data_IF_870868822018
#
_entry.id   IF_870868822018
#
_cell.length_a   1.000
_cell.length_b   1.000
_cell.length_c   1.000
_cell.angle_alpha   90.00
_cell.angle_beta   90.00
_cell.angle_gamma   90.00
#
_symmetry.space_group_name_H-M   'P 1'
#
loop_
_entity.id
_entity.type
_entity.pdbx_description
1 polymer ?
#
# COMPACT_ATOMS: atom_id res chain seq x y z
N UNK A 1 -31.77 -25.03 4.22
CA UNK A 1 -31.99 -23.27 4.14
C UNK A 1 -30.98 -22.72 5.18
N UNK A 2 -30.23 -23.21 6.65
CA UNK A 2 -29.49 -22.93 7.07
C UNK A 2 -27.79 -22.88 6.37
N UNK A 3 -27.94 -23.85 5.92
CA UNK A 3 -26.77 -24.07 5.17
C UNK A 3 -26.89 -23.06 3.92
N UNK A 4 -27.47 -22.49 3.38
CA UNK A 4 -27.09 -21.37 2.36
C UNK A 4 -26.85 -20.14 2.69
N UNK A 5 -28.10 -19.81 3.51
CA UNK A 5 -27.51 -18.74 4.47
C UNK A 5 -26.24 -18.57 5.33
N UNK A 6 -25.22 -19.61 5.89
CA UNK A 6 -24.17 -19.22 6.32
C UNK A 6 -23.13 -18.81 5.00
N UNK A 7 -23.62 -19.90 3.68
CA UNK A 7 -22.48 -19.63 3.19
C UNK A 7 -22.57 -18.06 2.39
N UNK A 8 -23.90 -17.85 2.16
CA UNK A 8 -24.14 -16.22 1.80
C UNK A 8 -23.60 -15.20 2.50
N UNK A 9 -23.77 -15.01 4.21
CA UNK A 9 -22.92 -14.74 5.21
C UNK A 9 -21.24 -14.52 4.43
N UNK A 10 -21.04 -15.49 4.92
CA UNK A 10 -19.14 -15.87 4.64
C UNK A 10 -18.73 -15.26 3.60
N UNK A 11 -19.60 -14.80 2.35
CA UNK A 11 -19.10 -14.70 1.36
C UNK A 11 -19.29 -12.91 1.15
N UNK A 12 -20.08 -12.54 1.77
CA UNK A 12 -20.16 -10.98 1.96
C UNK A 12 -19.42 -10.55 2.59
N UNK A 13 -18.90 -11.64 3.75
CA UNK A 13 -17.64 -11.08 4.84
C UNK A 13 -16.60 -11.03 4.56
N UNK A 14 -15.76 -12.22 3.12
CA UNK A 14 -14.54 -12.13 2.93
C UNK A 14 -14.68 -10.95 1.46
N UNK A 15 -16.08 -10.88 1.02
CA UNK A 15 -15.71 -10.01 -0.15
C UNK A 15 -16.02 -8.60 0.14
N UNK A 16 -16.19 -7.92 1.66
CA UNK A 16 -16.33 -7.14 2.19
C UNK A 16 -14.52 -6.73 3.38
N UNK A 17 -14.07 -7.52 3.29
CA UNK A 17 -12.80 -7.55 4.03
C UNK A 17 -11.79 -7.37 2.80
N UNK A 18 -11.94 -8.38 1.53
CA UNK A 18 -10.75 -7.85 0.53
C UNK A 18 -11.30 -6.19 0.01
N UNK A 19 -12.87 -6.02 0.06
CA UNK A 19 -13.09 -4.63 -0.42
C UNK A 19 -12.36 -3.89 0.34
N UNK A 20 -12.39 -3.93 1.66
CA UNK A 20 -11.70 -2.98 2.78
C UNK A 20 -10.45 -2.41 3.02
N UNK A 21 -9.55 -3.44 2.55
CA UNK A 21 -7.96 -3.61 2.27
C UNK A 21 -7.97 -2.66 1.30
N UNK A 22 -8.84 -3.34 0.14
CA UNK A 22 -8.46 -2.79 -1.66
C UNK A 22 -9.21 -1.40 -1.45
N UNK A 23 -10.33 -1.30 -1.22
CA UNK A 23 -11.05 -0.02 -1.65
C UNK A 23 -10.35 1.39 -0.68
N UNK A 24 -9.73 1.27 0.34
CA UNK A 24 -9.31 2.33 1.40
C UNK A 24 -8.47 2.49 0.56
N UNK A 25 -6.73 1.83 0.12
CA UNK A 25 -5.78 2.93 0.01
C UNK A 25 -4.93 1.92 -1.71
N UNK A 26 -5.67 0.88 -2.01
CA UNK A 26 -5.41 0.59 -3.31
C UNK A 26 -6.20 1.01 -4.59
N UNK A 27 -7.67 1.42 -4.47
CA UNK A 27 -8.47 2.10 -5.24
C UNK A 27 -7.98 3.69 -5.93
N UNK A 28 -6.75 3.87 -5.65
CA UNK A 28 -6.02 4.79 -5.69
C UNK A 28 -5.27 4.38 -6.66
N UNK A 29 -4.36 3.50 -6.66
CA UNK A 29 -2.90 2.85 -7.16
C UNK A 29 -3.90 2.11 -8.50
N UNK A 30 -4.77 1.48 -8.86
CA UNK A 30 -5.75 0.83 -9.31
C UNK A 30 -6.66 1.12 -10.55
N UNK A 31 -6.82 2.66 -10.22
CA UNK A 31 -7.65 3.15 -11.14
C UNK A 31 -6.49 4.97 -11.92
N UNK A 32 -5.68 4.30 -12.37
CA UNK A 32 -4.48 5.55 -12.46
C UNK A 32 -5.15 6.41 -13.47
N UNK A 33 -6.75 5.85 -14.24
CA UNK A 33 -7.21 6.37 -15.95
C UNK A 33 -8.18 7.97 -14.81
N UNK A 34 -8.17 8.11 -13.53
CA UNK A 34 -9.70 8.77 -13.33
C UNK A 34 -8.79 9.85 -13.19
N UNK A 35 -7.74 9.89 -12.53
CA UNK A 35 -6.81 11.27 -12.00
C UNK A 35 -5.65 11.73 -12.57
N UNK A 36 -5.22 12.87 -12.72
CA UNK A 36 -4.12 12.91 -13.82
C UNK A 36 -3.01 12.91 -12.17
N UNK A 37 -2.63 12.13 -11.79
CA UNK A 37 -1.99 12.55 -10.51
C UNK A 37 -0.83 11.99 -11.04
N UNK A 38 0.14 13.21 -10.98
CA UNK A 38 1.82 12.49 -11.04
C UNK A 38 2.51 12.34 -9.97
N UNK A 39 3.26 11.40 -10.28
CA UNK A 39 3.77 10.56 -8.73
C UNK A 39 5.26 10.47 -8.93
N UNK A 40 6.09 10.87 -7.95
CA UNK A 40 7.26 11.10 -7.78
C UNK A 40 7.43 9.80 -7.11
N UNK A 41 8.76 8.98 -7.71
CA UNK A 41 9.24 7.93 -6.54
C UNK A 41 10.40 7.90 -7.10
N UNK A 42 11.49 8.12 -5.37
CA UNK A 42 13.01 8.55 -5.25
C UNK A 42 13.84 7.59 -6.54
N UNK A 43 13.33 6.09 -6.40
CA UNK A 43 14.20 4.97 -6.75
C UNK A 43 13.94 5.09 -8.57
N UNK A 44 12.91 5.64 -8.48
CA UNK A 44 12.61 5.44 -10.05
C UNK A 44 12.77 7.10 -10.95
N UNK A 45 12.99 7.98 -10.33
CA UNK A 45 13.07 9.71 -11.01
C UNK A 45 14.44 9.89 -10.61
N UNK A 46 15.39 9.15 -9.61
CA UNK A 46 16.62 9.59 -9.64
C UNK A 46 17.38 8.29 -10.11
N UNK A 47 18.71 8.72 -11.03
CA UNK A 47 19.65 7.88 -12.04
C UNK A 47 20.66 7.44 -10.54
N UNK A 48 20.47 5.99 -10.68
CA UNK A 48 20.82 5.00 -9.68
C UNK A 48 22.87 4.71 -10.42
N UNK A 49 22.49 4.72 -11.53
CA UNK A 49 24.04 4.33 -12.39
C UNK A 49 24.87 4.86 -12.20
N UNK A 50 24.65 6.21 -12.92
CA UNK A 50 25.44 7.15 -12.83
C UNK A 50 25.98 8.68 -12.11
N UNK A 51 26.93 8.70 -11.28
CA UNK A 51 26.67 9.10 -9.91
C UNK A 51 26.83 10.74 -9.91
N UNK A 52 27.19 11.62 -11.20
CA UNK A 52 26.95 12.63 -11.57
C UNK A 52 25.36 13.54 -11.47
N UNK A 53 24.81 12.28 -12.06
CA UNK A 53 22.92 12.37 -12.03
C UNK A 53 22.64 12.42 -10.95
N UNK A 54 22.65 11.09 -10.44
CA UNK A 54 22.30 11.15 -8.80
C UNK A 54 22.55 11.82 -7.85
N UNK A 55 23.74 12.57 -8.36
CA UNK A 55 24.11 13.95 -7.48
C UNK A 55 23.37 15.12 -7.40
N UNK A 56 22.89 15.01 -8.90
CA UNK A 56 22.17 16.41 -9.87
C UNK A 56 20.48 15.79 -8.76
N UNK A 57 19.96 14.63 -9.01
CA UNK A 57 18.76 14.44 -8.31
C UNK A 57 18.36 14.59 -6.96
N UNK A 58 20.03 14.23 -6.29
CA UNK A 58 19.30 14.11 -5.33
C UNK A 58 19.20 15.68 -4.65
N UNK A 59 20.14 16.73 -5.56
CA UNK A 59 20.10 18.04 -5.35
C UNK A 59 18.64 18.62 -4.92
N UNK A 60 17.61 18.14 -6.39
CA UNK A 60 16.70 18.77 -6.78
C UNK A 60 15.07 17.69 -5.60
N UNK A 61 15.89 17.06 -4.67
CA UNK A 61 14.68 16.25 -3.82
C UNK A 61 14.02 17.04 -3.15
N UNK A 62 14.32 18.15 -2.32
CA UNK A 62 14.25 18.98 -1.82
C UNK A 62 12.91 20.04 -2.42
N UNK A 63 12.96 19.82 -3.70
CA UNK A 63 11.90 20.80 -4.66
C UNK A 63 11.15 19.93 -5.18
N UNK A 64 11.17 18.80 -5.05
CA UNK A 64 9.84 17.64 -5.23
C UNK A 64 9.07 17.46 -4.18
N UNK A 65 9.90 17.09 -2.65
CA UNK A 65 9.30 17.28 -1.58
C UNK A 65 8.29 18.79 -1.63
N UNK A 66 8.51 19.94 -1.62
CA UNK A 66 7.99 20.86 -1.61
C UNK A 66 6.73 21.46 -2.43
N UNK A 67 7.01 20.97 -3.82
CA UNK A 67 5.84 20.94 -4.69
C UNK A 67 5.24 19.88 -4.50
N UNK A 68 5.18 18.85 -3.65
CA UNK A 68 4.30 17.48 -3.67
C UNK A 68 2.78 17.74 -2.95
N UNK A 69 1.33 17.51 -3.57
CA UNK A 69 0.53 18.04 -2.48
C UNK A 69 0.03 17.02 -1.72
N UNK A 70 0.54 15.34 -1.86
CA UNK A 70 0.55 14.74 -0.75
C UNK A 70 1.94 13.68 -0.67
N UNK A 71 1.93 12.87 0.70
CA UNK A 71 2.83 12.08 0.34
C UNK A 71 2.11 10.79 0.82
N UNK A 72 2.93 9.70 0.58
CA UNK A 72 2.38 8.55 0.35
C UNK A 72 3.65 7.37 0.90
N UNK A 73 3.55 7.31 2.06
CA UNK A 73 4.62 6.23 3.34
C UNK A 73 4.41 4.81 3.43
N UNK A 74 5.45 4.17 2.74
CA UNK A 74 5.18 2.60 3.55
C UNK A 74 5.44 2.49 4.26
N UNK A 75 5.25 2.56 5.64
CA UNK A 75 5.42 1.75 6.94
C UNK A 75 6.42 0.49 7.27
N UNK A 76 6.85 0.80 7.87
CA UNK A 76 7.64 -0.56 8.08
C UNK A 76 9.03 -0.87 8.62
N UNK A 77 9.00 -1.54 9.97
CA UNK A 77 10.02 -1.91 10.99
C UNK A 77 11.66 -1.52 10.45
N UNK A 78 11.69 -1.71 9.04
CA UNK A 78 12.86 -1.53 8.68
C UNK A 78 12.74 -0.16 8.31
N UNK A 79 11.79 0.71 7.88
CA UNK A 79 11.72 2.76 7.69
C UNK A 79 12.54 3.01 8.48
N UNK A 80 12.69 3.13 9.36
CA UNK A 80 13.18 3.97 11.02
C UNK A 80 14.81 3.74 10.51
N UNK A 81 15.64 2.86 10.23
CA UNK A 81 16.64 2.72 9.84
C UNK A 81 17.25 3.33 8.41
N UNK A 82 15.79 3.66 7.50
CA UNK A 82 16.73 4.03 5.89
C UNK A 82 16.52 5.80 6.07
N UNK A 83 17.87 6.56 6.90
CA UNK A 83 18.33 7.54 6.78
C UNK A 83 17.23 8.64 5.62
N UNK A 84 16.90 7.89 4.64
CA UNK A 84 16.71 9.28 3.48
C UNK A 84 15.21 9.07 3.66
N UNK A 85 14.49 8.10 4.38
CA UNK A 85 12.95 7.96 4.13
C UNK A 85 12.71 8.67 5.40
N UNK A 86 13.31 8.80 6.60
CA UNK A 86 13.45 9.89 7.47
C UNK A 86 13.53 11.21 7.21
N UNK A 87 14.58 11.51 6.23
CA UNK A 87 14.93 12.80 6.07
C UNK A 87 13.43 13.72 5.34
N UNK A 88 13.16 12.69 4.03
CA UNK A 88 12.16 13.18 3.43
C UNK A 88 10.59 12.99 3.93
N UNK A 89 10.49 12.54 4.81
CA UNK A 89 9.11 12.42 5.71
C UNK A 89 9.17 13.75 6.68
N UNK A 90 10.52 13.83 7.43
CA UNK A 90 10.75 15.03 8.56
C UNK A 90 10.71 16.50 7.85
N UNK A 91 11.33 16.72 6.59
CA UNK A 91 11.03 17.64 5.18
C UNK A 91 9.76 17.83 4.87
N UNK A 92 8.90 16.73 4.98
CA UNK A 92 7.53 16.77 4.11
C UNK A 92 6.88 17.27 5.60
N UNK A 93 6.49 16.72 6.32
CA UNK A 93 6.30 16.88 7.70
C UNK A 93 6.52 18.59 7.55
N UNK A 94 7.74 19.15 8.11
CA UNK A 94 7.72 20.40 7.95
C UNK A 94 7.07 21.67 6.89
N UNK A 95 6.82 21.44 6.16
CA UNK A 95 6.02 22.39 5.26
C UNK A 95 4.92 21.86 5.15
N UNK A 96 4.46 20.55 5.27
CA UNK A 96 2.90 20.37 4.61
C UNK A 96 1.98 20.04 5.85
N UNK A 97 0.95 19.53 6.15
CA UNK A 97 -0.35 19.13 6.97
C UNK A 97 -0.23 17.41 7.08
N UNK A 98 -0.45 17.40 8.60
CA UNK A 98 -0.31 15.94 8.52
C UNK A 98 -1.86 15.30 7.50
N UNK A 99 -2.63 15.75 7.76
CA UNK A 99 -3.74 15.40 6.56
C UNK A 99 -3.12 14.66 5.14
N UNK A 100 -2.38 15.37 4.60
CA UNK A 100 -1.72 15.10 3.69
C UNK A 100 -0.64 14.00 3.44
N UNK A 101 -0.56 13.36 4.07
CA UNK A 101 0.35 12.45 4.70
C UNK A 101 -0.19 11.19 4.63
N UNK A 102 -0.12 10.09 4.17
CA UNK A 102 -1.16 9.23 4.38
C UNK A 102 0.29 7.48 4.36
N UNK A 103 -0.30 6.96 5.60
CA UNK A 103 0.70 6.20 5.76
C UNK A 103 0.01 4.84 5.58
N UNK A 104 0.55 3.87 4.99
CA UNK A 104 0.30 2.54 4.64
C UNK A 104 1.20 1.68 5.30
N UNK A 105 0.92 0.60 5.93
CA UNK A 105 1.88 -0.26 6.63
C UNK A 105 1.85 -1.47 6.08
N UNK A 106 2.88 -2.11 5.63
CA UNK A 106 3.15 -3.13 4.31
C UNK A 106 3.21 -4.64 5.63
N UNK A 107 3.22 -4.40 6.57
CA UNK A 107 3.48 -6.00 7.82
C UNK A 107 2.28 -6.62 7.90
N UNK A 108 1.33 -5.76 8.00
CA UNK A 108 0.11 -6.63 8.04
C UNK A 108 -1.08 -7.24 6.45
N UNK A 109 0.31 -6.79 5.55
CA UNK A 109 -0.61 -7.07 4.19
C UNK A 109 -0.04 -8.84 3.85
N UNK A 110 1.02 -9.09 3.87
CA UNK A 110 1.04 -10.91 3.56
C UNK A 110 0.40 -11.51 4.92
N UNK A 111 0.09 -11.16 6.31
CA UNK A 111 -0.57 -12.44 7.17
C UNK A 111 -2.04 -12.30 6.83
N UNK A 112 -2.29 -10.89 6.39
CA UNK A 112 -3.41 -10.53 5.64
C UNK A 112 -3.90 -11.53 4.67
N UNK A 113 -3.36 -11.72 3.85
CA UNK A 113 -3.06 -12.67 2.18
C UNK A 113 -3.30 -14.28 2.76
N UNK A 114 -2.41 -14.35 3.80
CA UNK A 114 -2.14 -15.84 4.26
C UNK A 114 -3.26 -16.23 5.09
N UNK A 115 -4.34 -15.11 6.15
CA UNK A 115 -5.16 -15.48 6.43
C UNK A 115 -6.40 -15.33 5.60
N UNK A 116 -6.24 -15.12 4.64
CA UNK A 116 -7.12 -15.16 3.23
C UNK A 116 -7.69 -16.30 2.52
N UNK A 117 -5.85 -17.17 2.10
CA UNK A 117 -5.60 -18.26 1.67
C UNK A 117 -6.09 -18.83 2.29
N UNK A 118 -5.49 -19.71 3.71
CA UNK A 118 -5.59 -20.09 4.62
C UNK A 118 -7.23 -20.52 4.95
N UNK A 119 -7.80 -19.12 4.78
CA UNK A 119 -9.30 -19.32 5.34
C UNK A 119 -10.09 -20.14 4.12
N UNK A 120 -9.49 -19.77 2.80
CA UNK A 120 -10.24 -20.40 1.53
C UNK A 120 -9.46 -22.16 1.12
N UNK A 121 -8.16 -22.49 1.82
CA UNK A 121 -8.34 -23.68 1.59
C UNK A 121 -8.77 -24.38 2.87
N UNK A 122 -8.87 -24.36 4.01
CA UNK A 122 -9.46 -24.88 5.14
C UNK A 122 -11.24 -25.28 4.64
N UNK A 123 -11.80 -24.13 3.82
CA UNK A 123 -13.07 -24.04 3.28
C UNK A 123 -13.47 -25.55 2.28
N UNK A 124 -12.11 -25.16 1.52
CA UNK A 124 -12.21 -26.53 0.05
C UNK A 124 -12.10 -28.11 0.91
N UNK A 125 -11.01 -28.24 2.19
CA UNK A 125 -11.01 -29.44 2.66
C UNK A 125 -12.03 -29.50 3.41
N UNK A 126 -12.94 -28.78 4.09
CA UNK A 126 -14.16 -29.24 4.57
C UNK A 126 -15.13 -30.10 3.82
N UNK A 127 -15.20 -29.29 2.44
CA UNK A 127 -15.97 -29.58 1.58
C UNK A 127 -16.22 -30.41 0.55
N UNK A 128 -14.78 -30.75 0.29
CA UNK A 128 -13.99 -31.88 -0.22
C UNK A 128 -14.54 -33.30 0.01
N UNK A 129 -15.14 -33.62 1.30
CA UNK A 129 -15.30 -35.00 1.52
C UNK A 129 -17.27 -35.17 1.88
N UNK A 130 -17.79 -33.93 1.12
CA UNK A 130 -19.23 -33.86 0.82
C UNK A 130 -19.37 -33.85 -0.32
N UNK A 131 -18.37 -33.54 -1.15
CA UNK A 131 -18.54 -33.81 -2.69
C UNK A 131 -17.94 -35.39 -3.59
N UNK A 132 -17.64 -35.51 -2.51
CA UNK A 132 -17.50 -37.57 -3.19
C UNK A 132 -18.62 -38.14 -2.49
#
# INVERSE_FOLDING_TARGET
ITHGILLTLQLTFGCFFVAFFVRGHTWRFLNPGMDSSMYFLDKCSINQKESNLKTLGIRHLGEYLLNSDSMTLLFDPSYPTRLWCIFELAVFCRFRKISDLDIVVTWGAPAGYAVTICSCLAFMLVRLPFLI
#
